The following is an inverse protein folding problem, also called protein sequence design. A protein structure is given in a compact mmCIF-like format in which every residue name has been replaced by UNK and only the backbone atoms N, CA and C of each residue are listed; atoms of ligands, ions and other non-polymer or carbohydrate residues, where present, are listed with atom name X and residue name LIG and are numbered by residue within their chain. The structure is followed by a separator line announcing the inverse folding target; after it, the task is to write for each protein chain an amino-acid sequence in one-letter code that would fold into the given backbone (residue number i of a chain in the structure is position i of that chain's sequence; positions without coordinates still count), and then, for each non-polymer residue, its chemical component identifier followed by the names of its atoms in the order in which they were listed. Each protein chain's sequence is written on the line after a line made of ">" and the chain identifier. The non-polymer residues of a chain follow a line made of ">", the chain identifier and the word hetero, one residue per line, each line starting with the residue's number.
data_IF_703319144777
#
_entry.id   IF_703319144777
#
_cell.length_a   1.000
_cell.length_b   1.000
_cell.length_c   1.000
_cell.angle_alpha   90.00
_cell.angle_beta   90.00
_cell.angle_gamma   90.00
#
_symmetry.space_group_name_H-M   'P 1'
#
loop_
_entity.id
_entity.type
_entity.pdbx_description
1 polymer ?
#
# COMPACT_ATOMS: atom_id res chain seq x y z
N UNK A 1 2.36 -21.27 -6.49
CA UNK A 1 3.86 -21.64 -6.54
C UNK A 1 4.29 -22.87 -5.73
N UNK A 2 4.12 -22.74 -4.08
CA UNK A 2 4.85 -24.19 -3.76
C UNK A 2 3.46 -25.31 -3.66
N UNK A 3 2.42 -25.32 -3.41
CA UNK A 3 1.39 -26.19 -3.60
C UNK A 3 0.45 -26.15 -4.78
N UNK A 4 0.74 -26.42 -6.00
CA UNK A 4 0.04 -26.14 -7.45
C UNK A 4 -0.76 -27.10 -7.55
N UNK A 5 -0.43 -28.93 -7.00
CA UNK A 5 -1.33 -30.10 -6.53
C UNK A 5 -2.62 -29.47 -5.63
N UNK A 6 -2.91 -28.68 -5.17
CA UNK A 6 -3.82 -28.23 -4.20
C UNK A 6 -4.84 -27.10 -4.51
N UNK A 7 -3.67 -25.79 -4.98
CA UNK A 7 -4.27 -24.55 -5.41
C UNK A 7 -4.04 -24.90 -7.05
N UNK A 8 -5.31 -24.45 -7.95
CA UNK A 8 -5.60 -24.53 -9.03
C UNK A 8 -5.15 -23.10 -9.85
N UNK A 9 -5.08 -22.09 -9.03
CA UNK A 9 -4.31 -20.43 -9.57
C UNK A 9 -4.08 -19.80 -8.16
N UNK A 10 -4.08 -18.46 -8.08
CA UNK A 10 -3.56 -17.75 -7.46
C UNK A 10 -3.90 -16.35 -8.00
N UNK A 11 -4.51 -15.33 -7.33
CA UNK A 11 -4.48 -13.81 -7.01
C UNK A 11 -4.15 -12.97 -6.78
N UNK A 12 -3.14 -12.95 -6.41
CA UNK A 12 -1.91 -11.90 -5.55
C UNK A 12 -1.73 -10.08 -6.15
N UNK A 13 -3.21 -9.75 -5.58
CA UNK A 13 -3.18 -8.34 -5.66
C UNK A 13 -2.29 -7.52 -4.79
N UNK A 14 -1.23 -6.24 -5.13
CA UNK A 14 -0.41 -5.56 -4.29
C UNK A 14 0.35 -6.44 -3.86
N UNK A 15 0.52 -7.30 -4.27
CA UNK A 15 1.86 -8.24 -3.51
C UNK A 15 3.13 -7.71 -3.36
N UNK A 16 4.07 -6.89 -2.79
CA UNK A 16 5.51 -6.29 -2.35
C UNK A 16 6.30 -7.56 -3.21
N UNK A 17 6.33 -8.65 -3.65
CA UNK A 17 7.01 -10.02 -3.59
C UNK A 17 8.23 -9.95 -4.08
N UNK A 18 8.79 -8.84 -4.54
CA UNK A 18 10.03 -8.19 -5.05
C UNK A 18 10.59 -7.21 -4.03
N UNK A 19 10.28 -6.27 -2.94
CA UNK A 19 10.63 -5.47 -1.80
C UNK A 19 11.40 -6.17 -1.45
N UNK A 20 12.05 -7.66 -1.31
CA UNK A 20 12.68 -8.01 -0.46
C UNK A 20 14.07 -8.26 -0.93
N UNK A 21 15.65 -8.15 -0.47
CA UNK A 21 16.67 -8.38 -0.05
C UNK A 21 16.64 -8.91 -1.82
N UNK A 22 17.98 -8.74 -2.52
CA UNK A 22 17.99 -9.03 -3.86
C UNK A 22 16.57 -9.09 -4.83
N UNK A 23 15.29 -8.54 -5.08
CA UNK A 23 14.63 -8.48 -5.54
C UNK A 23 14.31 -7.41 -6.16
N UNK A 24 15.13 -6.37 -6.65
CA UNK A 24 15.29 -5.67 -7.78
C UNK A 24 15.18 -4.12 -7.45
N UNK A 25 14.01 -3.93 -6.56
CA UNK A 25 13.68 -2.09 -6.06
C UNK A 25 14.65 -1.77 -5.52
N UNK A 26 14.77 -0.11 -5.40
CA UNK A 26 15.35 0.98 -4.94
C UNK A 26 15.00 1.09 -3.58
N UNK A 27 15.61 0.89 -2.29
CA UNK A 27 15.31 1.22 -1.03
C UNK A 27 14.25 2.50 -0.81
N UNK A 28 14.55 3.55 -1.54
CA UNK A 28 13.31 4.68 -1.82
C UNK A 28 12.46 4.40 -2.93
N UNK A 29 11.78 3.61 -3.50
CA UNK A 29 10.63 3.20 -4.03
C UNK A 29 9.73 3.51 -4.02
N UNK A 30 9.35 3.12 -2.54
CA UNK A 30 7.98 3.05 -1.64
C UNK A 30 8.26 4.65 -1.18
N UNK A 31 8.64 5.57 -0.71
CA UNK A 31 8.43 6.56 -0.89
C UNK A 31 8.84 7.62 -2.04
N UNK A 32 9.51 7.79 -2.61
CA UNK A 32 8.87 7.79 -4.20
C UNK A 32 7.66 8.12 -5.04
N UNK A 33 7.34 6.73 -4.47
CA UNK A 33 5.55 6.52 -5.17
C UNK A 33 4.62 7.41 -3.88
N UNK A 34 4.77 6.95 -2.65
CA UNK A 34 3.99 8.26 -1.88
C UNK A 34 4.21 9.26 -1.99
N UNK A 35 5.40 9.98 -2.72
CA UNK A 35 5.55 11.68 -2.73
C UNK A 35 5.04 11.13 -4.00
N UNK A 36 5.06 11.08 -5.10
CA UNK A 36 4.00 11.15 -6.42
C UNK A 36 2.86 10.77 -6.72
N UNK A 37 1.95 9.78 -5.71
CA UNK A 37 0.36 10.01 -5.10
C UNK A 37 0.03 11.21 -4.57
N UNK A 38 0.69 12.10 -3.56
CA UNK A 38 0.75 13.07 -3.61
C UNK A 38 0.82 14.44 -3.90
N UNK A 39 1.38 14.42 -4.77
CA UNK A 39 1.91 15.44 -5.71
C UNK A 39 0.71 15.36 -7.34
N UNK A 40 0.31 13.88 -7.43
CA UNK A 40 -0.98 14.00 -8.20
C UNK A 40 -1.95 14.29 -7.91
N UNK A 41 -2.25 14.02 -6.57
CA UNK A 41 -3.52 14.44 -5.95
C UNK A 41 -4.03 16.18 -5.42
N UNK A 42 -2.73 16.48 -6.09
CA UNK A 42 -2.79 18.39 -5.65
C UNK A 42 -1.91 19.10 -4.65
N UNK A 43 -1.35 18.05 -4.14
CA UNK A 43 -0.03 18.57 -3.14
C UNK A 43 1.11 19.46 -3.93
N UNK A 44 1.46 20.41 -3.27
CA UNK A 44 2.64 21.18 -3.45
C UNK A 44 4.01 20.54 -2.73
N UNK A 45 5.05 20.28 -3.48
CA UNK A 45 6.09 19.65 -3.02
C UNK A 45 6.81 20.63 -2.13
N UNK A 46 6.66 21.96 -2.07
CA UNK A 46 7.59 23.25 -1.48
C UNK A 46 6.93 23.14 0.00
N UNK A 47 5.75 23.58 -0.28
CA UNK A 47 4.40 23.32 0.86
C UNK A 47 5.10 22.22 1.95
N UNK A 48 5.15 20.95 1.54
CA UNK A 48 5.21 20.16 2.08
C UNK A 48 6.67 20.12 2.54
N UNK A 49 7.76 20.18 1.84
CA UNK A 49 8.84 20.43 2.51
C UNK A 49 9.17 21.47 3.56
N UNK A 50 8.84 22.55 3.74
CA UNK A 50 8.81 23.75 4.17
C UNK A 50 8.10 23.72 5.40
N UNK A 51 7.16 22.41 5.66
CA UNK A 51 6.52 22.32 6.99
C UNK A 51 7.53 21.27 7.69
N UNK A 52 8.06 20.27 7.09
CA UNK A 52 9.17 19.98 7.96
C UNK A 52 10.26 20.51 8.32
N UNK A 53 10.58 21.65 7.20
CA UNK A 53 11.27 22.41 8.02
C UNK A 53 11.19 23.26 8.72
N UNK A 54 9.77 23.90 9.03
CA UNK A 54 9.19 24.17 10.17
C UNK A 54 9.12 23.84 11.75
N UNK A 55 9.06 22.02 10.98
CA UNK A 55 9.05 21.37 12.60
C UNK A 55 10.33 20.99 13.02
N UNK A 56 11.46 21.01 11.72
CA UNK A 56 12.87 21.20 12.08
C UNK A 56 13.59 22.24 12.86
N UNK A 57 12.85 23.81 12.38
CA UNK A 57 13.11 24.47 13.12
C UNK A 57 12.60 24.80 14.26
N UNK A 58 11.18 24.44 14.89
CA UNK A 58 10.70 24.59 16.33
C UNK A 58 11.51 23.28 17.34
N UNK A 59 12.10 22.27 16.08
CA UNK A 59 12.68 21.13 17.31
C UNK A 59 14.35 21.86 17.99
N UNK A 60 14.68 22.79 17.90
CA UNK A 60 16.03 23.45 18.19
C UNK A 60 15.94 23.76 19.38
N UNK A 61 15.21 23.82 20.23
CA UNK A 61 14.57 24.20 21.64
C UNK A 61 13.64 23.96 22.67
N UNK A 62 13.43 24.23 23.55
CA UNK A 62 12.40 23.31 24.50
C UNK A 62 11.56 24.35 24.02
N UNK A 63 11.32 26.10 24.26
CA UNK A 63 9.94 26.35 23.74
C UNK A 63 9.64 25.94 22.14
N UNK A 64 10.24 25.48 21.52
CA UNK A 64 9.71 25.33 20.01
C UNK A 64 8.80 23.67 20.21
N UNK A 65 9.66 22.99 20.71
CA UNK A 65 9.49 21.92 20.91
C UNK A 65 7.76 21.77 21.84
N UNK A 66 7.58 22.80 22.80
CA UNK A 66 6.39 22.93 23.45
C UNK A 66 5.58 23.33 22.65
N UNK A 67 5.65 24.31 21.85
CA UNK A 67 4.43 25.06 20.61
C UNK A 67 4.10 23.41 19.27
N UNK A 68 5.28 22.61 19.64
CA UNK A 68 5.32 21.35 18.68
C UNK A 68 4.30 20.06 19.49
N UNK A 69 4.33 20.10 20.29
CA UNK A 69 3.38 19.86 21.46
C UNK A 69 1.74 20.17 21.54
N UNK A 70 1.63 21.08 21.13
CA UNK A 70 0.34 22.01 21.14
C UNK A 70 -0.42 22.27 19.73
N UNK A 71 0.59 22.09 18.87
CA UNK A 71 0.43 22.17 17.20
C UNK A 71 -0.35 20.78 16.93
N UNK A 72 0.48 19.67 17.33
CA UNK A 72 0.30 18.48 17.19
C UNK A 72 -0.40 17.60 17.89
N UNK A 73 -1.31 18.32 19.14
CA UNK A 73 -2.08 18.00 20.59
C UNK A 73 -0.89 16.63 20.72
N UNK A 74 -0.02 16.84 21.21
CA UNK A 74 0.85 15.51 21.70
C UNK A 74 0.10 15.04 22.97
N UNK A 75 -0.18 13.83 23.39
CA UNK A 75 -0.76 13.99 24.39
C UNK A 75 0.20 14.20 25.91
N UNK A 76 -0.07 15.03 26.91
CA UNK A 76 0.53 15.31 27.91
C UNK A 76 1.06 14.00 28.74
N UNK A 77 0.62 12.98 29.05
CA UNK A 77 1.44 11.66 29.79
C UNK A 77 2.88 11.35 28.65
N UNK A 78 2.63 11.88 27.50
CA UNK A 78 4.01 10.95 26.55
C UNK A 78 4.53 12.51 25.75
N UNK A 79 4.73 13.61 26.29
CA UNK A 79 5.43 14.78 25.30
C UNK A 79 6.62 14.41 25.27
N UNK A 80 6.79 15.26 23.84
CA UNK A 80 8.40 15.30 22.75
C UNK A 80 8.62 16.75 23.75
N UNK A 81 10.14 16.42 24.27
CA UNK A 81 10.85 16.73 25.28
C UNK A 81 12.20 17.47 24.62
N UNK A 82 12.94 16.83 23.86
CA UNK A 82 14.10 16.70 23.24
C UNK A 82 13.83 16.91 21.20
N UNK A 83 15.23 17.28 20.94
CA UNK A 83 15.31 17.57 19.20
C UNK A 83 15.40 15.58 18.90
N UNK A 84 15.74 15.03 19.71
CA UNK A 84 15.31 13.19 19.57
C UNK A 84 14.43 13.00 19.17
N UNK A 85 13.32 13.63 20.34
CA UNK A 85 12.07 12.71 20.49
C UNK A 85 11.15 13.71 19.35
N UNK A 86 11.46 14.95 18.65
CA UNK A 86 11.21 15.49 17.18
C UNK A 86 11.32 14.25 16.37
N UNK A 87 12.60 13.93 16.03
CA UNK A 87 13.08 12.87 14.85
C UNK A 87 13.18 11.99 15.07
N UNK A 88 12.77 11.71 16.15
CA UNK A 88 12.55 9.41 16.65
C UNK A 88 11.06 9.32 16.51
N UNK A 89 9.71 10.08 16.70
CA UNK A 89 8.91 9.71 16.96
C UNK A 89 8.12 10.96 16.19
N UNK A 90 7.90 12.03 16.14
CA UNK A 90 7.30 13.09 15.24
C UNK A 90 7.11 13.09 13.84
N UNK A 91 8.24 13.21 13.27
CA UNK A 91 8.69 13.28 11.90
C UNK A 91 8.28 11.95 11.51
N UNK A 92 8.75 9.98 11.90
CA UNK A 92 7.88 9.48 11.76
C UNK A 92 6.63 9.60 12.13
N UNK A 93 5.79 9.90 13.26
CA UNK A 93 4.69 9.74 12.75
C UNK A 93 3.61 10.59 11.94
N UNK A 94 4.05 11.25 11.07
CA UNK A 94 3.43 12.25 10.45
C UNK A 94 4.04 11.84 9.03
N UNK A 95 5.31 10.81 8.75
CA UNK A 95 5.25 10.07 7.74
C UNK A 95 4.61 8.90 7.57
N UNK A 96 3.98 8.27 8.56
CA UNK A 96 3.10 6.87 8.58
C UNK A 96 2.08 7.62 8.14
N UNK A 97 1.10 9.22 8.37
CA UNK A 97 0.14 8.89 8.17
C UNK A 97 0.39 9.43 6.97
N UNK A 98 1.72 9.91 5.79
CA UNK A 98 1.45 10.21 4.29
C UNK A 98 1.42 8.67 3.53
N UNK A 99 2.43 8.13 4.30
CA UNK A 99 2.54 6.53 3.86
C UNK A 99 0.81 5.92 3.58
N UNK A 100 -0.14 5.72 4.64
CA UNK A 100 -1.23 5.35 4.91
C UNK A 100 -2.18 6.42 4.12
N UNK A 101 -2.37 7.17 3.92
CA UNK A 101 -3.28 7.82 3.23
C UNK A 101 -2.52 7.74 1.68
N UNK A 102 -2.01 7.49 1.09
CA UNK A 102 -1.15 7.18 -0.20
C UNK A 102 -1.97 5.27 -0.68
N UNK A 103 -1.54 4.42 0.24
CA UNK A 103 -2.46 3.39 0.40
C UNK A 103 -3.66 3.34 0.20
N UNK A 104 -3.84 4.13 0.92
CA UNK A 104 -5.88 3.96 1.05
C UNK A 104 -6.14 4.78 0.22
N UNK A 105 -5.48 5.65 -0.88
CA UNK A 105 -6.73 6.51 -1.00
C UNK A 105 -7.28 6.03 -2.24
N UNK A 106 -8.58 5.83 -1.81
CA UNK A 106 -9.88 5.25 -2.29
C UNK A 106 -10.60 5.76 -2.87
N UNK A 107 -10.97 5.49 -4.07
CA UNK A 107 -12.35 6.54 -4.79
C UNK A 107 -13.65 6.81 -4.29
N UNK A 108 -13.88 6.73 -2.99
CA UNK A 108 -15.32 6.23 -2.38
C UNK A 108 -14.83 5.95 -1.10
N UNK A 109 -15.47 6.37 0.46
CA UNK A 109 -15.42 6.58 1.81
C UNK A 109 -15.18 4.57 2.43
N UNK A 110 -13.87 4.66 2.99
CA UNK A 110 -13.51 3.26 3.30
C UNK A 110 -13.22 3.31 5.15
N UNK A 111 -13.02 2.26 5.15
CA UNK A 111 -13.03 1.88 6.70
C UNK A 111 -12.11 0.56 6.91
N UNK A 112 -10.52 0.95 6.78
CA UNK A 112 -9.60 -0.68 6.92
C UNK A 112 -8.92 -0.41 7.47
N UNK A 113 -7.78 0.63 7.69
CA UNK A 113 -7.46 0.94 9.03
C UNK A 113 -7.81 2.02 9.96
N UNK A 114 -8.44 3.13 8.81
CA UNK A 114 -8.94 3.74 9.47
C UNK A 114 -10.10 4.91 8.71
N UNK A 115 -10.83 5.43 9.26
CA UNK A 115 -12.21 5.73 8.57
C UNK A 115 -11.88 6.66 7.77
N UNK A 116 -11.76 6.69 6.46
CA UNK A 116 -11.36 7.38 5.32
C UNK A 116 -12.50 7.66 4.73
N UNK A 117 -12.64 9.58 4.24
CA UNK A 117 -13.16 10.17 3.01
C UNK A 117 -13.05 9.70 1.71
N UNK A 118 -13.60 9.87 0.80
CA UNK A 118 -13.18 9.54 -0.87
C UNK A 118 -12.25 10.35 -0.83
N UNK A 119 -11.34 9.44 -1.74
CA UNK A 119 -9.65 10.70 -2.11
C UNK A 119 -9.42 10.96 -1.25
N UNK A 120 -8.84 10.66 0.10
CA UNK A 120 -8.25 11.08 1.37
C UNK A 120 -6.93 11.76 1.41
N UNK A 121 -6.05 11.68 0.18
CA UNK A 121 -4.85 12.23 -0.20
C UNK A 121 -5.68 13.98 -0.74
N UNK A 122 -6.18 13.75 -1.73
CA UNK A 122 -6.87 15.03 -1.99
C UNK A 122 -7.75 15.52 -0.98
N UNK A 123 -8.32 15.07 -0.18
CA UNK A 123 -8.29 16.14 1.20
C UNK A 123 -7.46 16.27 2.35
N UNK A 124 -6.21 15.32 2.35
CA UNK A 124 -4.99 16.31 3.13
C UNK A 124 -4.72 17.11 2.07
N UNK A 125 -4.68 17.08 0.71
CA UNK A 125 -3.63 17.94 0.04
C UNK A 125 -4.48 19.62 -0.09
N UNK A 126 -5.76 19.93 0.54
CA UNK A 126 -6.32 21.00 0.44
C UNK A 126 -6.00 22.07 1.43
N UNK A 127 -4.84 21.04 2.58
CA UNK A 127 -4.47 22.13 3.53
C UNK A 127 -2.83 22.56 2.94
N UNK A 128 -2.19 21.49 1.76
CA UNK A 128 -0.91 21.54 1.27
C UNK A 128 -0.85 22.29 0.21
N UNK A 129 -1.51 23.05 -0.62
CA UNK A 129 -1.73 23.42 -1.29
C UNK A 129 -0.85 24.41 -2.14
N UNK A 130 0.01 25.21 -0.98
CA UNK A 130 1.40 26.22 -1.46
C UNK A 130 2.15 26.33 -0.42
N UNK A 131 3.58 26.63 -0.58
CA UNK A 131 4.10 27.56 0.61
C UNK A 131 3.32 28.87 0.93
N UNK A 132 3.28 28.92 2.26
CA UNK A 132 2.42 30.28 2.59
C UNK A 132 2.33 30.44 4.38
N UNK A 133 2.57 31.51 4.81
CA UNK A 133 2.85 31.79 6.06
C UNK A 133 4.04 31.48 7.28
N UNK A 134 3.48 32.03 8.52
CA UNK A 134 5.21 31.26 9.15
C UNK A 134 4.98 30.01 9.42
N UNK A 135 6.14 29.44 10.13
CA UNK A 135 6.63 28.16 10.68
C UNK A 135 4.99 27.58 11.25
N UNK A 136 4.66 28.78 12.61
CA UNK A 136 3.73 27.41 12.90
C UNK A 136 2.91 27.46 11.91
N UNK A 137 2.05 28.29 11.20
CA UNK A 137 1.32 28.07 9.62
C UNK A 137 1.39 26.59 9.23
N UNK A 138 2.43 26.71 8.84
CA UNK A 138 3.22 25.73 7.91
C UNK A 138 2.97 23.95 8.81
N UNK A 139 3.15 24.64 10.27
CA UNK A 139 3.21 22.92 11.00
C UNK A 139 1.90 22.45 11.05
N UNK A 140 1.07 23.90 11.30
CA UNK A 140 -0.42 23.47 11.09
C UNK A 140 -1.16 23.04 10.19
N UNK A 141 -0.80 23.57 9.24
CA UNK A 141 -1.12 22.81 7.62
C UNK A 141 -1.33 21.25 7.55
N UNK A 142 0.54 21.30 8.07
CA UNK A 142 0.55 19.55 8.21
C UNK A 142 -0.13 19.00 9.01
N UNK A 143 0.31 19.40 10.43
CA UNK A 143 -0.94 18.73 11.16
C UNK A 143 -2.65 18.43 10.73
N UNK A 144 -3.15 19.44 10.26
CA UNK A 144 -4.59 19.72 9.21
C UNK A 144 -4.53 18.43 8.20
N UNK A 145 -3.28 18.23 7.46
CA UNK A 145 -3.20 17.17 6.45
C UNK A 145 -3.22 15.74 7.07
N UNK A 146 -2.54 15.59 8.11
CA UNK A 146 -2.21 13.96 8.99
C UNK A 146 -3.40 13.80 9.62
N UNK A 147 -4.48 14.96 10.00
CA UNK A 147 -5.84 15.02 10.57
C UNK A 147 -6.73 14.46 9.81
N UNK A 148 -6.54 13.67 8.94
CA UNK A 148 -7.55 13.62 7.83
C UNK A 148 -7.01 11.32 7.82
N UNK A 149 -5.82 11.36 8.47
CA UNK A 149 -6.13 9.68 8.73
C UNK A 149 -6.15 9.43 10.44
N UNK A 150 -5.59 10.15 10.67
CA UNK A 150 -5.86 10.26 12.87
C UNK A 150 -6.99 10.57 13.45
N UNK A 151 -7.67 11.34 12.39
CA UNK A 151 -8.49 12.57 12.98
C UNK A 151 -7.85 13.54 14.24
N UNK A 152 -9.15 14.48 14.45
CA UNK A 152 -8.88 15.68 15.38
C UNK A 152 -8.49 15.29 16.76
N UNK A 153 -7.77 14.35 16.84
CA UNK A 153 -7.81 13.52 18.25
C UNK A 153 -6.02 14.16 19.36
N UNK A 154 -6.27 14.20 20.22
CA UNK A 154 -5.23 13.65 21.05
C UNK A 154 -3.74 12.89 20.47
N UNK A 155 -2.80 12.83 19.62
CA UNK A 155 -1.54 12.58 19.32
C UNK A 155 -1.19 11.37 20.14
N UNK A 156 -0.73 10.12 20.17
CA UNK A 156 -0.50 9.66 20.86
C UNK A 156 1.15 9.03 20.21
N UNK A 157 2.02 10.30 20.05
CA UNK A 157 3.49 10.28 19.11
C UNK A 157 4.48 9.58 19.08
N UNK A 158 4.61 8.96 20.54
CA UNK A 158 6.26 8.04 21.33
C UNK A 158 5.67 6.92 21.66
N UNK A 159 6.22 5.95 20.67
CA UNK A 159 6.30 4.80 21.21
C UNK A 159 6.81 3.88 22.14
N UNK A 160 7.24 4.63 22.84
CA UNK A 160 8.38 4.74 23.99
C UNK A 160 7.37 4.99 25.34
N UNK A 161 6.18 5.00 25.26
CA UNK A 161 5.11 5.61 26.29
C UNK A 161 3.96 5.10 25.70
N UNK A 162 3.62 5.12 24.55
CA UNK A 162 2.13 4.49 23.99
C UNK A 162 1.95 3.18 23.58
N UNK A 163 1.85 2.15 24.44
CA UNK A 163 2.03 0.50 23.40
C UNK A 163 1.22 0.76 21.81
N UNK A 164 0.28 1.50 21.87
CA UNK A 164 -0.76 1.15 20.40
C UNK A 164 -0.44 1.92 19.63
N UNK A 165 1.05 3.07 20.01
CA UNK A 165 1.72 3.39 18.92
C UNK A 165 2.57 3.00 17.88
N UNK A 166 2.46 3.10 16.57
CA UNK A 166 3.53 2.64 15.40
C UNK A 166 3.83 1.56 15.16
N UNK A 167 5.35 1.09 14.45
CA UNK A 167 5.43 -0.08 14.28
C UNK A 167 5.30 -1.56 14.85
N UNK A 168 5.47 -0.83 16.50
CA UNK A 168 5.63 -2.35 17.36
C UNK A 168 4.42 -2.57 18.20
N UNK A 169 3.32 -1.93 17.40
CA UNK A 169 1.94 -2.51 17.79
C UNK A 169 1.61 -3.80 17.48
N UNK A 170 1.90 -4.13 16.16
CA UNK A 170 1.38 -5.92 15.67
C UNK A 170 2.91 -6.24 16.09
N UNK A 171 2.90 -6.98 17.20
CA UNK A 171 3.83 -8.19 17.77
C UNK A 171 4.35 -9.41 17.20
N UNK A 172 2.63 -9.44 15.95
CA UNK A 172 3.20 -10.80 15.31
C UNK A 172 4.30 -10.50 13.64
N UNK A 173 3.39 -8.91 13.24
CA UNK A 173 4.00 -8.76 11.98
C UNK A 173 5.35 -8.13 12.03
N UNK A 174 5.72 -7.11 13.28
CA UNK A 174 7.27 -6.87 14.04
C UNK A 174 7.70 -8.60 14.19
N UNK A 175 7.25 -9.62 14.39
CA UNK A 175 8.23 -10.98 14.42
C UNK A 175 8.45 -11.24 13.57
N UNK A 176 7.26 -11.72 12.14
CA UNK A 176 7.88 -11.79 10.74
C UNK A 176 9.13 -10.74 10.16
N UNK A 177 8.84 -9.52 10.28
CA UNK A 177 9.85 -8.53 9.60
C UNK A 177 11.04 -8.63 10.13
N UNK A 178 11.10 -8.71 11.65
CA UNK A 178 12.58 -9.83 12.16
C UNK A 178 13.25 -11.17 12.21
N UNK A 179 12.03 -11.73 11.41
CA UNK A 179 12.62 -13.26 11.07
C UNK A 179 12.07 -13.82 9.62
N UNK A 180 11.71 -13.50 8.67
CA UNK A 180 11.38 -13.37 7.25
C UNK A 180 11.79 -12.74 6.29
N UNK A 181 10.30 -11.80 7.04
CA UNK A 181 9.72 -10.72 5.78
C UNK A 181 10.25 -9.55 5.65
N UNK A 182 11.73 -9.17 5.83
CA UNK A 182 12.82 -8.16 5.88
C UNK A 182 12.43 -7.40 4.65
N UNK A 183 12.08 -6.15 4.93
CA UNK A 183 12.08 -5.01 4.36
C UNK A 183 12.34 -3.96 4.18
N UNK A 184 13.10 -3.94 3.64
CA UNK A 184 14.46 -2.68 3.32
C UNK A 184 14.18 -1.20 3.01
N UNK A 185 13.03 -0.72 3.82
CA UNK A 185 12.46 0.57 2.48
C UNK A 185 13.03 1.79 3.72
N UNK A 186 13.24 3.46 2.70
CA UNK A 186 14.18 4.64 3.56
C UNK A 186 13.92 5.59 2.87
N UNK A 187 13.45 6.83 2.84
CA UNK A 187 13.45 8.05 2.32
C UNK A 187 14.71 8.33 1.80
N UNK A 188 15.28 8.41 0.68
CA UNK A 188 16.23 8.99 0.03
C UNK A 188 16.21 10.74 0.07
N UNK A 189 15.01 11.27 0.33
CA UNK A 189 14.95 12.54 0.34
C UNK A 189 14.98 13.61 -1.51
N UNK A 190 14.84 14.65 -1.37
CA UNK A 190 15.09 15.29 -2.67
C UNK A 190 15.95 14.97 -3.54
N UNK A 191 16.15 15.03 -4.86
CA UNK A 191 14.42 15.00 -5.54
C UNK A 191 13.81 13.75 -5.78
N UNK A 192 14.29 12.43 -4.96
CA UNK A 192 13.37 11.19 -5.33
C UNK A 192 12.50 11.34 -4.20
N UNK A 193 12.48 11.89 -3.17
CA UNK A 193 10.91 12.07 -2.16
C UNK A 193 10.75 13.14 -1.92
N UNK A 194 10.03 13.47 -1.18
CA UNK A 194 9.52 15.10 0.00
C UNK A 194 10.06 14.99 1.18
N UNK A 195 10.18 14.17 1.69
CA UNK A 195 10.71 13.74 3.23
C UNK A 195 12.36 13.98 3.34
N UNK A 196 12.39 13.95 5.04
CA UNK A 196 13.60 14.55 4.90
C UNK A 196 14.61 12.90 4.47
N UNK A 197 15.97 13.17 4.25
CA UNK A 197 16.45 11.73 3.84
C UNK A 197 16.96 11.14 5.09
N UNK A 198 16.77 9.91 5.45
CA UNK A 198 17.35 9.04 6.20
C UNK A 198 17.52 8.00 6.09
N UNK A 199 18.00 7.84 4.70
CA UNK A 199 18.46 6.30 3.70
C UNK A 199 20.56 6.45 4.15
N UNK A 200 20.66 5.16 4.04
CA UNK A 200 21.91 4.78 4.37
C UNK A 200 21.82 3.16 4.16
N UNK A 201 22.22 3.40 2.73
CA UNK A 201 21.94 2.00 2.36
C UNK A 201 23.31 0.52 3.16
N UNK A 202 23.74 1.22 3.65
CA UNK A 202 24.84 0.62 4.60
C UNK A 202 24.36 0.25 5.77
N UNK A 203 23.36 1.31 6.49
CA UNK A 203 22.93 0.59 7.94
C UNK A 203 21.46 0.73 7.92
N UNK A 204 20.53 0.40 6.59
CA UNK A 204 19.61 0.24 6.64
C UNK A 204 19.28 -1.38 7.55
N UNK A 205 19.67 -2.03 6.48
CA UNK A 205 19.85 -3.36 7.53
C UNK A 205 20.10 -3.53 9.29
N UNK A 206 21.33 -2.88 9.20
CA UNK A 206 21.55 -2.59 10.67
C UNK A 206 20.73 -2.11 11.76
N UNK A 207 20.00 -0.81 11.18
CA UNK A 207 19.18 -0.64 12.72
C UNK A 207 17.46 -1.44 12.33
N UNK A 208 17.50 -2.14 11.59
CA UNK A 208 16.24 -3.16 11.38
C UNK A 208 17.11 -4.15 12.31
N UNK A 209 18.09 -4.66 12.69
CA UNK A 209 18.66 -5.57 13.80
C UNK A 209 18.67 -5.50 14.64
N UNK A 210 18.99 -3.91 14.41
CA UNK A 210 19.25 -3.40 16.28
C UNK A 210 18.03 -3.54 17.03
N UNK A 211 16.97 -2.69 16.23
CA UNK A 211 15.29 -2.75 16.74
C UNK A 211 14.67 -3.57 17.10
N UNK A 212 14.83 -4.90 16.04
CA UNK A 212 14.84 -6.15 16.03
C UNK A 212 15.01 -6.97 17.80
N UNK A 213 16.16 -7.06 18.01
CA UNK A 213 17.26 -7.36 18.88
C UNK A 213 16.68 -6.27 20.39
N UNK A 214 16.40 -5.16 20.28
CA UNK A 214 15.97 -4.41 21.26
C UNK A 214 14.58 -5.27 21.83
N UNK A 215 13.90 -5.24 20.83
CA UNK A 215 12.08 -5.07 21.42
C UNK A 215 12.03 -6.46 21.48
N UNK A 216 12.44 -7.63 20.98
CA UNK A 216 12.50 -8.86 21.18
C UNK A 216 13.44 -9.49 22.14
N UNK A 217 14.72 -8.68 22.96
CA UNK A 217 15.09 -8.81 23.73
C UNK A 217 14.38 -10.02 24.62
N UNK A 218 13.66 -10.05 25.62
CA UNK A 218 12.50 -11.25 26.45
C UNK A 218 12.35 -12.32 25.95
N UNK A 219 12.15 -11.95 24.78
CA UNK A 219 11.76 -13.34 23.36
C UNK A 219 12.34 -14.84 23.37
N UNK A 220 13.74 -14.50 24.02
CA UNK A 220 14.92 -15.05 23.55
C UNK A 220 15.34 -14.86 22.22
N UNK A 221 15.33 -13.89 21.20
CA UNK A 221 15.87 -13.21 19.71
C UNK A 221 16.62 -13.39 19.63
N UNK A 222 17.51 -13.54 18.84
CA UNK A 222 18.87 -13.56 18.20
C UNK A 222 18.72 -12.98 17.12
N UNK A 223 19.92 -11.88 16.26
CA UNK A 223 20.18 -11.72 14.99
C UNK A 223 20.11 -12.72 14.03
N UNK A 224 20.84 -14.09 14.37
CA UNK A 224 20.85 -15.23 13.49
C UNK A 224 19.40 -15.49 13.35
N UNK A 225 18.39 -15.34 14.03
CA UNK A 225 16.67 -15.66 13.35
C UNK A 225 16.20 -15.37 12.56
N UNK A 226 17.64 -13.93 11.65
CA UNK A 226 16.65 -12.93 10.61
C UNK A 226 17.35 -13.19 9.60
N UNK A 227 16.44 -13.79 8.75
CA UNK A 227 16.68 -14.56 7.52
C UNK A 227 16.66 -13.35 6.37
N UNK A 228 17.47 -12.84 6.12
CA UNK A 228 18.11 -11.74 4.93
C UNK A 228 17.24 -11.87 3.49
N UNK A 229 17.53 -13.31 3.02
CA UNK A 229 17.80 -14.27 1.62
C UNK A 229 16.34 -15.11 2.00
N UNK A 230 16.05 -15.35 2.75
CA UNK A 230 15.10 -16.04 3.28
C UNK A 230 13.46 -15.90 2.19
N UNK A 231 13.29 -15.26 1.68
CA UNK A 231 11.78 -15.06 1.02
C UNK A 231 12.93 -15.12 -0.39
N UNK A 232 13.75 -14.95 -1.28
CA UNK A 232 14.55 -15.65 -2.42
C UNK A 232 15.20 -16.57 -1.94
N UNK A 233 15.80 -17.37 -1.20
CA UNK A 233 15.59 -19.15 -1.18
C UNK A 233 14.77 -19.67 -0.60
N UNK A 234 13.18 -19.41 -0.13
CA UNK A 234 12.36 -20.21 -0.42
C UNK A 234 11.43 -19.89 -1.40
N UNK A 235 11.51 -18.50 -1.78
CA UNK A 235 10.40 -18.50 -3.00
C UNK A 235 11.14 -18.38 -4.12
N UNK A 236 12.08 -17.48 -4.52
CA UNK A 236 12.50 -17.47 -5.77
C UNK A 236 11.48 -15.81 -6.51
N UNK A 237 12.58 -14.66 -6.84
CA UNK A 237 12.07 -13.83 -7.43
C UNK A 237 12.09 -14.25 -9.36
N UNK A 238 12.60 -15.41 -9.76
CA UNK A 238 12.14 -15.69 -11.06
C UNK A 238 10.56 -16.62 -11.68
N UNK A 239 10.00 -16.11 -12.37
CA UNK A 239 8.56 -16.50 -12.43
C UNK A 239 8.72 -17.47 -13.24
N UNK A 240 9.41 -17.77 -14.68
CA UNK A 240 9.31 -19.15 -15.18
C UNK A 240 9.08 -20.28 -15.08
N UNK A 241 9.26 -21.02 -13.63
CA UNK A 241 8.97 -22.03 -12.96
C UNK A 241 7.16 -22.40 -12.44
N UNK A 242 6.48 -20.89 -12.73
CA UNK A 242 5.40 -20.45 -12.14
C UNK A 242 4.30 -20.86 -13.08
N UNK A 243 3.30 -21.18 -12.82
CA UNK A 243 1.68 -21.00 -13.72
C UNK A 243 0.85 -20.31 -12.83
N UNK A 244 -0.27 -19.94 -13.26
CA UNK A 244 -2.17 -19.54 -12.65
C UNK A 244 -1.93 -18.53 -11.66
N UNK A 245 -0.98 -17.73 -12.42
CA UNK A 245 -1.08 -16.19 -10.85
C UNK A 245 -1.21 -14.80 -11.61
N UNK A 246 -2.96 -14.38 -11.01
CA UNK A 246 -2.47 -12.93 -11.44
C UNK A 246 -1.52 -12.13 -10.32
N UNK A 247 -0.68 -11.14 -11.37
CA UNK A 247 -0.39 -10.21 -10.13
C UNK A 247 -1.31 -9.31 -10.16
N UNK A 248 -1.64 -8.53 -9.68
CA UNK A 248 -2.02 -6.74 -9.96
C UNK A 248 -1.45 -5.81 -8.70
N UNK A 249 -1.42 -4.58 -9.47
CA UNK A 249 -0.74 -3.86 -8.95
C UNK A 249 -1.47 -2.17 -8.98
N UNK A 250 -1.54 -1.01 -8.12
CA UNK A 250 -2.02 0.04 -8.16
C UNK A 250 -1.16 0.99 -8.47
N UNK A 251 -1.73 2.31 -9.34
CA UNK A 251 -1.13 3.52 -9.81
C UNK A 251 -0.56 4.26 -8.45
N UNK A 252 -1.66 4.64 -7.19
CA UNK A 252 -0.98 5.08 -6.72
C UNK A 252 -0.81 4.51 -5.08
N UNK A 253 -0.38 3.09 -5.13
CA UNK A 253 0.21 2.05 -3.95
C UNK A 253 1.42 2.13 -3.70
N UNK A 254 1.57 2.57 -2.84
CA UNK A 254 2.65 2.81 -2.40
C UNK A 254 3.38 0.95 -2.07
N UNK A 255 3.05 0.17 -2.03
CA UNK A 255 3.29 -1.59 -2.13
C UNK A 255 3.72 -1.93 -3.39
N UNK A 256 3.04 -1.09 -4.57
CA UNK A 256 3.46 -1.15 -6.18
C UNK A 256 5.01 -1.11 -6.40
N UNK A 257 5.96 -0.87 -5.48
CA UNK A 257 7.24 -0.34 -5.89
C UNK A 257 7.86 -1.91 -5.49
N UNK A 258 7.31 -2.58 -5.03
CA UNK A 258 7.35 -4.26 -4.81
C UNK A 258 7.08 -5.47 -5.42
N UNK A 259 6.22 -4.79 -6.48
CA UNK A 259 5.03 -5.22 -7.35
C UNK A 259 5.91 -6.12 -8.57
N UNK A 260 5.57 -7.17 -8.80
CA UNK A 260 5.87 -7.73 -9.94
C UNK A 260 5.20 -7.24 -11.43
N UNK A 261 5.84 -6.85 -12.38
CA UNK A 261 5.85 -6.35 -13.14
C UNK A 261 6.06 -7.17 -14.88
N UNK A 262 5.31 -6.83 -16.21
CA UNK A 262 5.63 -7.54 -17.52
C UNK A 262 7.38 -7.52 -17.48
N UNK A 263 8.16 -7.05 -17.04
CA UNK A 263 9.35 -6.76 -17.43
C UNK A 263 10.23 -7.45 -15.85
N UNK A 264 8.99 -7.99 -15.02
CA UNK A 264 9.99 -9.25 -14.36
C UNK A 264 10.61 -10.49 -14.42
N UNK A 265 11.72 -11.10 -14.17
CA UNK A 265 12.59 -12.00 -14.46
C UNK A 265 11.01 -13.36 -14.48
N UNK A 266 11.01 -14.07 -15.69
CA UNK A 266 10.14 -14.74 -16.36
C UNK A 266 8.64 -14.11 -16.56
N UNK A 267 8.07 -12.82 -16.44
CA UNK A 267 6.93 -12.82 -16.89
C UNK A 267 6.91 -12.35 -18.55
N UNK A 268 7.77 -11.87 -19.27
CA UNK A 268 7.34 -11.95 -20.72
C UNK A 268 6.97 -12.78 -21.30
N UNK A 269 5.78 -12.63 -21.89
CA UNK A 269 5.25 -13.90 -22.73
C UNK A 269 4.54 -15.06 -22.15
N UNK A 270 4.04 -14.80 -20.78
CA UNK A 270 3.95 -16.02 -19.68
C UNK A 270 2.22 -16.00 -19.37
N UNK A 271 1.52 -15.45 -20.21
CA UNK A 271 0.01 -15.82 -20.62
C UNK A 271 -0.31 -16.69 -21.02
N UNK A 272 0.57 -17.58 -21.81
CA UNK A 272 1.02 -18.97 -22.01
C UNK A 272 1.05 -20.16 -20.86
N UNK A 273 1.51 -19.63 -19.58
CA UNK A 273 1.13 -20.74 -18.42
C UNK A 273 -0.03 -20.19 -17.23
N UNK A 274 -0.77 -19.27 -17.94
CA UNK A 274 -1.79 -18.48 -17.29
C UNK A 274 -0.90 -17.26 -15.86
N UNK A 275 0.29 -16.89 -16.19
CA UNK A 275 0.34 -15.60 -15.56
C UNK A 275 0.08 -14.56 -15.87
N UNK A 276 -0.53 -13.93 -15.83
CA UNK A 276 -1.21 -12.35 -15.94
C UNK A 276 -0.82 -11.17 -15.14
N UNK A 277 -0.71 -10.06 -15.48
CA UNK A 277 -0.52 -9.10 -15.30
C UNK A 277 -0.85 -7.78 -15.11
N UNK A 278 -1.52 -7.13 -14.20
CA UNK A 278 -2.40 -5.94 -14.29
C UNK A 278 -2.30 -4.46 -13.55
N UNK A 279 -1.17 -3.78 -14.09
CA UNK A 279 -1.36 -2.34 -13.75
C UNK A 279 -2.79 -1.50 -13.66
N UNK A 280 -3.15 -1.24 -12.25
CA UNK A 280 -4.37 -0.38 -12.53
C UNK A 280 -4.35 1.02 -12.17
N UNK A 281 -4.51 1.83 -13.45
CA UNK A 281 -4.59 3.33 -13.34
C UNK A 281 -5.46 3.75 -12.12
N UNK A 282 -5.57 4.71 -11.03
CA UNK A 282 -6.56 5.39 -10.35
C UNK A 282 -6.37 4.33 -9.26
N UNK A 283 -5.61 2.77 -9.08
CA UNK A 283 -5.81 2.30 -7.68
C UNK A 283 -5.01 2.56 -6.70
N UNK A 284 -5.68 2.36 -5.48
CA UNK A 284 -4.57 2.50 -4.08
C UNK A 284 -5.00 1.02 -4.18
N UNK A 285 -4.15 0.37 -2.76
CA UNK A 285 -3.89 -0.79 -2.11
C UNK A 285 -5.12 -1.91 -2.62
N UNK A 286 -4.61 -2.58 -3.40
CA UNK A 286 -5.49 -3.86 -3.58
C UNK A 286 -7.20 -3.52 -3.85
N UNK A 287 -7.54 -3.00 -4.56
CA UNK A 287 -8.69 -1.45 -4.90
C UNK A 287 -9.73 -3.23 -5.75
N UNK A 288 -9.08 -3.95 -6.00
CA UNK A 288 -9.50 -4.84 -6.83
C UNK A 288 -10.09 -6.02 -6.50
N UNK A 289 -9.99 -6.31 -5.22
CA UNK A 289 -9.84 -7.23 -3.98
C UNK A 289 -11.52 -6.59 -3.35
N UNK A 290 -11.94 -4.85 -3.69
CA UNK A 290 -12.44 -4.86 -2.76
C UNK A 290 -14.14 -4.53 -3.34
N UNK A 291 -15.18 -4.86 -2.61
CA UNK A 291 -16.37 -5.14 -3.27
C UNK A 291 -16.56 -3.49 -4.07
N UNK A 292 -17.46 -4.13 -5.01
CA UNK A 292 -17.53 -3.19 -5.82
C UNK A 292 -18.21 -2.01 -5.90
N UNK A 293 -17.96 -0.72 -6.18
CA UNK A 293 -19.03 -0.06 -6.08
C UNK A 293 -19.53 0.89 -7.19
N UNK A 294 -20.67 1.87 -7.31
CA UNK A 294 -20.76 2.58 -7.81
C UNK A 294 -19.70 4.04 -8.33
N UNK A 295 -18.82 3.98 -7.34
CA UNK A 295 -17.44 5.07 -7.75
C UNK A 295 -16.20 4.52 -8.26
N UNK A 296 -16.44 3.26 -8.61
CA UNK A 296 -15.22 2.68 -8.86
C UNK A 296 -14.75 2.74 -10.18
N UNK A 297 -13.53 3.60 -10.36
CA UNK A 297 -12.76 3.53 -11.62
C UNK A 297 -13.10 2.71 -12.83
N UNK A 298 -13.17 3.13 -14.48
CA UNK A 298 -13.19 2.17 -15.58
C UNK A 298 -11.99 0.87 -15.28
N UNK A 299 -10.86 1.54 -14.90
CA UNK A 299 -9.85 0.64 -14.87
C UNK A 299 -10.10 -0.60 -14.11
N UNK A 300 -10.36 -0.34 -12.99
CA UNK A 300 -10.54 -1.25 -11.94
C UNK A 300 -11.92 -2.59 -12.18
N UNK A 301 -12.66 -1.71 -12.81
CA UNK A 301 -13.77 -2.28 -13.21
C UNK A 301 -13.78 -3.32 -14.46
N UNK A 302 -12.79 -3.08 -15.42
CA UNK A 302 -12.37 -3.82 -16.27
C UNK A 302 -11.26 -4.91 -15.65
N UNK A 303 -10.60 -4.26 -14.60
CA UNK A 303 -9.57 -5.40 -13.98
C UNK A 303 -10.12 -6.66 -13.34
N UNK A 304 -11.29 -6.30 -12.84
CA UNK A 304 -12.39 -7.38 -12.09
C UNK A 304 -12.99 -8.27 -13.10
N UNK A 305 -13.43 -7.72 -14.07
CA UNK A 305 -14.19 -8.60 -15.71
C UNK A 305 -13.08 -9.89 -15.91
N UNK A 306 -11.64 -9.24 -16.51
CA UNK A 306 -11.11 -10.19 -16.94
C UNK A 306 -10.17 -11.03 -16.37
N UNK A 307 -9.90 -10.31 -14.95
CA UNK A 307 -9.65 -11.66 -13.03
C UNK A 307 -10.77 -12.68 -13.50
N UNK A 308 -12.11 -12.63 -13.01
CA UNK A 308 -13.49 -13.25 -12.82
C UNK A 308 -13.21 -14.02 -14.44
N UNK A 309 -12.90 -13.91 -15.24
CA UNK A 309 -12.95 -14.82 -16.88
C UNK A 309 -11.88 -15.81 -16.33
N UNK A 310 -10.24 -15.17 -16.11
CA UNK A 310 -9.40 -16.25 -15.77
C UNK A 310 -9.93 -17.00 -14.61
N UNK A 311 -10.42 -16.57 -13.60
CA UNK A 311 -10.60 -17.42 -12.34
C UNK A 311 -11.85 -18.39 -13.03
N UNK A 312 -12.52 -18.08 -13.41
CA UNK A 312 -13.61 -19.42 -13.83
C UNK A 312 -12.74 -20.25 -15.09
N UNK A 313 -12.25 -19.89 -15.64
CA UNK A 313 -11.27 -21.19 -16.58
C UNK A 313 -10.37 -21.83 -15.40
N UNK A 314 -9.83 -21.31 -14.24
CA UNK A 314 -8.77 -22.17 -13.52
C UNK A 314 -9.88 -23.35 -12.66
N UNK A 315 -11.05 -22.31 -12.27
CA UNK A 315 -12.02 -23.29 -11.69
C UNK A 315 -12.91 -24.56 -12.51
N UNK A 316 -12.98 -24.02 -13.81
CA UNK A 316 -13.90 -24.94 -14.64
C UNK A 316 -13.25 -25.14 -16.21
N UNK A 317 -11.93 -26.28 -16.40
CA UNK A 317 -11.16 -25.82 -17.52
C UNK A 317 -11.69 -27.05 -18.77
N UNK A 318 -12.65 -27.60 -18.15
CA UNK A 318 -13.59 -28.04 -19.27
C UNK A 318 -14.62 -27.80 -20.24
N UNK A 319 -14.44 -26.28 -19.59
CA UNK A 319 -15.43 -25.24 -20.61
C UNK A 319 -14.84 -25.10 -21.84
N UNK A 320 -15.56 -24.88 -23.16
CA UNK A 320 -15.18 -24.72 -24.42
C UNK A 320 -14.77 -23.45 -24.65
N UNK A 321 -14.98 -22.20 -24.18
CA UNK A 321 -14.19 -20.88 -23.91
C UNK A 321 -13.07 -21.07 -22.96
N UNK A 322 -12.80 -21.79 -22.26
CA UNK A 322 -10.87 -22.33 -21.62
C UNK A 322 -10.10 -23.29 -22.44
N UNK A 323 -10.72 -23.51 -23.33
CA UNK A 323 -9.68 -24.45 -24.42
C UNK A 323 -8.10 -23.84 -24.72
N UNK A 324 -7.83 -22.42 -24.84
CA UNK A 324 -6.86 -21.90 -25.07
C UNK A 324 -6.55 -20.59 -23.66
N UNK A 325 -5.33 -20.43 -23.12
CA UNK A 325 -5.32 -19.53 -22.26
C UNK A 325 -5.73 -17.98 -22.73
N UNK A 326 -6.76 -17.58 -22.10
CA UNK A 326 -7.25 -15.84 -21.67
C UNK A 326 -6.12 -14.72 -22.36
N UNK A 327 -7.15 -14.25 -23.30
CA UNK A 327 -6.69 -13.17 -24.23
C UNK A 327 -6.19 -11.72 -23.51
N UNK A 328 -5.57 -12.20 -22.54
CA UNK A 328 -5.23 -10.53 -21.27
C UNK A 328 -5.52 -9.46 -22.51
N UNK A 329 -6.25 -8.31 -22.29
CA UNK A 329 -7.10 -6.87 -23.07
C UNK A 329 -5.60 -5.74 -21.71
N UNK A 330 -5.41 -4.96 -22.67
CA UNK A 330 -5.08 -3.47 -21.86
C UNK A 330 -6.13 -2.70 -20.99
N UNK A 331 -5.69 -2.51 -19.87
CA UNK A 331 -6.83 -2.03 -19.33
C UNK A 331 -7.18 -0.25 -20.12
N UNK A 332 -8.42 0.26 -19.83
CA UNK A 332 -8.82 1.29 -19.88
C UNK A 332 -8.01 2.50 -19.24
N UNK A 333 -7.62 3.80 -19.55
CA UNK A 333 -6.91 4.72 -18.61
C UNK A 333 -7.74 5.27 -17.48
N UNK A 334 -7.35 6.02 -16.54
CA UNK A 334 -7.82 6.33 -15.61
C UNK A 334 -8.83 7.18 -15.77
N UNK A 335 -10.63 6.81 -15.69
CA UNK A 335 -11.82 7.91 -15.03
C UNK A 335 -12.10 7.73 -14.26
N UNK A 336 -11.94 9.06 -13.42
CA UNK A 336 -13.18 9.20 -12.22
C UNK A 336 -14.14 9.30 -12.74
N UNK A 337 -15.19 8.08 -11.93
CA UNK A 337 -16.41 7.77 -11.99
C UNK A 337 -17.22 9.18 -11.25
N UNK A 338 -18.16 10.22 -12.10
CA UNK A 338 -18.75 11.52 -11.36
C UNK A 338 -19.64 10.74 -10.81
N UNK A 339 -19.78 9.72 -9.97
CA UNK A 339 -21.09 9.74 -9.02
C UNK A 339 -21.07 10.05 -7.24
N UNK A 340 -22.06 10.50 -7.53
CA UNK A 340 -22.23 10.83 -5.37
C UNK A 340 -22.43 10.09 -4.80
N UNK A 341 -23.16 8.80 -4.99
CA UNK A 341 -23.64 7.90 -4.54
C UNK A 341 -22.54 6.39 -5.00
N UNK A 342 -22.05 6.00 -3.98
CA UNK A 342 -20.87 5.05 -4.12
C UNK A 342 -21.31 3.63 -3.31
N UNK A 343 -23.00 3.63 -3.47
CA UNK A 343 -23.47 2.11 -2.80
C UNK A 343 -22.64 1.03 -3.27
N UNK A 344 -22.12 0.09 -2.83
CA UNK A 344 -22.01 -1.10 -2.97
C UNK A 344 -22.79 -2.00 -4.41
N UNK A 345 -22.20 -2.68 -5.14
CA UNK A 345 -22.85 -3.27 -6.52
C UNK A 345 -22.76 -4.84 -5.76
N UNK A 346 -24.05 -5.53 -5.56
CA UNK A 346 -24.18 -6.83 -5.26
C UNK A 346 -24.51 -8.11 -6.47
N UNK A 347 -23.80 -8.72 -6.66
CA UNK A 347 -24.21 -9.57 -7.43
C UNK A 347 -24.42 -9.03 -9.16
N UNK A 348 -23.67 -7.61 -9.53
CA UNK A 348 -23.91 -7.49 -10.73
C UNK A 348 -23.13 -7.35 -11.70
N UNK A 349 -21.97 -8.76 -11.85
CA UNK A 349 -21.06 -9.19 -12.76
C UNK A 349 -22.26 -9.28 -14.03
N UNK A 350 -21.62 -8.94 -14.94
CA UNK A 350 -20.28 -8.58 -15.45
C UNK A 350 -19.74 -6.99 -14.92
N UNK A 351 -20.53 -6.25 -14.04
CA UNK A 351 -20.58 -4.79 -14.09
C UNK A 351 -20.22 -3.81 -15.06
N UNK A 352 -21.48 -3.89 -15.88
CA UNK A 352 -21.91 -3.15 -17.23
C UNK A 352 -20.80 -3.12 -18.06
N UNK A 353 -19.78 -4.03 -17.98
CA UNK A 353 -18.94 -4.56 -19.64
C UNK A 353 -20.04 -5.49 -20.35
N UNK A 354 -20.25 -4.86 -21.67
CA UNK A 354 -20.67 -5.65 -22.74
C UNK A 354 -20.19 -6.28 -23.52
N UNK A 355 -19.87 -7.93 -23.26
CA UNK A 355 -19.09 -8.67 -23.87
C UNK A 355 -19.61 -8.60 -25.37
N UNK A 356 -18.73 -9.02 -26.36
CA UNK A 356 -19.19 -9.29 -27.50
C UNK A 356 -19.84 -10.77 -27.87
N UNK A 357 -19.91 -11.32 -26.81
CA UNK A 357 -20.06 -12.61 -27.04
C UNK A 357 -21.81 -12.92 -26.54
N UNK A 358 -21.78 -11.60 -25.35
CA UNK A 358 -23.19 -11.31 -24.60
C UNK A 358 -24.33 -11.87 -25.71
N UNK A 359 -24.46 -11.61 -26.95
CA UNK A 359 -25.35 -11.48 -27.60
C UNK A 359 -25.65 -13.30 -28.19
N UNK A 360 -24.98 -14.05 -27.79
CA UNK A 360 -25.66 -16.17 -27.89
C UNK A 360 -25.43 -16.80 -26.20
N UNK A 361 -25.08 -15.35 -25.34
CA UNK A 361 -25.24 -16.86 -23.46
C UNK A 361 -25.41 -15.89 -22.73
N UNK A 362 -26.75 -14.80 -22.69
CA UNK A 362 -26.55 -13.41 -21.55
C UNK A 362 -27.51 -14.31 -20.42
N UNK A 363 -28.27 -15.73 -20.83
CA UNK A 363 -29.27 -16.11 -20.50
C UNK A 363 -28.32 -17.49 -19.14
N UNK A 364 -27.03 -17.72 -19.30
CA UNK A 364 -27.23 -19.00 -18.24
C UNK A 364 -26.14 -18.93 -17.37
N UNK A 365 -25.51 -17.51 -17.11
CA UNK A 365 -24.81 -17.17 -15.82
C UNK A 365 -25.55 -16.74 -14.72
N UNK A 366 -26.70 -16.76 -14.87
CA UNK A 366 -27.77 -16.19 -13.54
C UNK A 366 -29.22 -17.15 -13.32
N UNK A 367 -29.69 -18.90 -14.19
CA UNK A 367 -29.68 -19.34 -13.69
C UNK A 367 -29.64 -21.11 -12.90
N UNK A 368 -28.40 -21.65 -13.08
CA UNK A 368 -28.01 -22.53 -12.39
C UNK A 368 -26.82 -23.10 -12.03
N UNK A 369 -26.24 -22.12 -10.91
CA UNK A 369 -25.11 -22.55 -9.92
C UNK A 369 -25.11 -21.39 -8.72
N UNK A 370 -25.55 -22.34 -7.58
CA UNK A 370 -24.62 -21.74 -6.33
C UNK A 370 -23.05 -22.08 -6.83
N UNK A 371 -22.14 -20.59 -7.14
CA UNK A 371 -21.25 -21.16 -7.27
C UNK A 371 -20.03 -20.96 -5.96
N UNK A 372 -20.19 -21.89 -5.35
CA UNK A 372 -19.45 -22.35 -4.65
C UNK A 372 -17.78 -22.07 -5.01
N UNK A 373 -17.28 -21.18 -5.52
CA UNK A 373 -15.90 -21.02 -5.67
C UNK A 373 -15.38 -20.86 -4.24
N UNK A 374 -14.58 -21.39 -3.52
CA UNK A 374 -14.04 -21.06 -2.26
C UNK A 374 -12.61 -20.12 -2.50
N UNK A 375 -12.95 -18.91 -2.66
CA UNK A 375 -11.64 -17.84 -2.61
C UNK A 375 -11.34 -18.08 -1.30
N UNK A 376 -10.36 -18.30 -0.50
CA UNK A 376 -9.67 -18.32 0.60
C UNK A 376 -8.42 -16.84 0.25
N UNK A 377 -9.15 -15.59 1.01
CA UNK A 377 -8.81 -14.75 1.05
C UNK A 377 -7.77 -14.59 1.97
N UNK A 378 -6.16 -14.93 1.91
CA UNK A 378 -5.39 -14.63 2.81
C UNK A 378 -5.11 -12.93 2.82
N UNK A 379 -5.57 -12.12 3.31
CA UNK A 379 -4.83 -11.15 3.32
C UNK A 379 -3.81 -10.86 4.62
N UNK A 380 -2.18 -10.55 3.91
CA UNK A 380 -1.26 -10.36 4.13
C UNK A 380 -1.20 -8.86 4.31
N UNK A 381 -1.69 -8.55 5.62
CA UNK A 381 -1.93 -7.55 6.10
C UNK A 381 -0.51 -6.63 6.56
N UNK A 382 0.13 -6.06 5.48
CA UNK A 382 1.64 -5.18 5.88
C UNK A 382 0.95 -3.84 6.69
N UNK A 383 1.30 -4.27 8.11
CA UNK A 383 0.81 -3.35 8.69
C UNK A 383 1.56 -3.11 9.90
N UNK A 384 1.80 -1.79 10.35
CA UNK A 384 2.82 -1.17 11.26
C UNK A 384 4.27 -1.41 11.46
#
# INVERSE_FOLDING_TARGET
>A
MKYPTITAGAWAASAPVLLFKNGGPSLGAYFNITSRTFLKSGCNETAIRAAFQAIDNYSTNSSGIAILNQIFKVNTSSPLITKEDVENFLKPYIREAFESLAELDYPYPANFLAPLPKWPVREACKYLTKDSGSDFDRATHLFNAISVYYGNKTACVRSDKCPDAGFWADLAWSWQECTEIIIEKCALGPPNDFFWSYCNESTVLSMIKENCQKNFNNTGYNTTMLREDGVEKLYGFDFRGASNIIFTNGDLDVWSSGGVTENSPGIKNANSRGIYNYYIHGSAHHLDLRQPTKCDPTSVVHARYQIVQILLCWAYPTRPECSTPFQQQDLPEFEEVNATDCTTIINGYPWGIESKESKTNSANLSAHGVFYLTIVIAFLSFFY
#
